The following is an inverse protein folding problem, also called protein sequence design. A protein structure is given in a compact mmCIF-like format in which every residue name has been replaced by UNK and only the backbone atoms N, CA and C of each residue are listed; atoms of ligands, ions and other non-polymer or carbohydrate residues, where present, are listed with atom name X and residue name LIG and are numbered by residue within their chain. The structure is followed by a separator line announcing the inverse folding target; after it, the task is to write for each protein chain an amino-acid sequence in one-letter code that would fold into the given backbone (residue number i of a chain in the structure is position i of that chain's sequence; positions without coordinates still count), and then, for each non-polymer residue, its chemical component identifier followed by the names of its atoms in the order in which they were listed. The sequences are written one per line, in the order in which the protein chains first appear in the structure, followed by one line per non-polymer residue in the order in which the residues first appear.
data_IF_705097824156
#
_entry.id   IF_705097824156
#
_cell.length_a   1.000
_cell.length_b   1.000
_cell.length_c   1.000
_cell.angle_alpha   90.00
_cell.angle_beta   90.00
_cell.angle_gamma   90.00
#
_symmetry.space_group_name_H-M   'P 1'
#
loop_
_entity.id
_entity.type
_entity.pdbx_description
1 polymer ?
#
# COMPACT_ATOMS: atom_id res chain seq x y z
N UNK A 1 11.66 10.99 2.58
CA UNK A 1 12.22 10.56 1.10
C UNK A 1 12.15 8.90 0.90
N UNK A 2 12.64 9.14 -0.39
CA UNK A 2 12.31 7.67 -1.00
C UNK A 2 13.01 6.88 -0.69
N UNK A 3 12.69 5.76 -0.25
CA UNK A 3 13.37 4.39 -0.22
C UNK A 3 13.76 3.27 -1.02
N UNK A 4 14.10 3.54 -2.07
CA UNK A 4 14.06 2.88 -3.43
C UNK A 4 13.74 1.06 -3.36
N UNK A 5 15.01 0.91 -2.70
CA UNK A 5 14.99 -0.79 -2.19
C UNK A 5 13.93 -1.72 -1.53
N UNK A 6 13.43 -0.75 -0.53
CA UNK A 6 12.43 -1.19 0.51
C UNK A 6 11.19 -1.07 -0.43
N UNK A 7 11.03 0.03 -1.12
CA UNK A 7 9.62 -0.32 -1.95
C UNK A 7 9.09 -1.23 -2.90
N UNK A 8 10.70 -1.86 -3.86
CA UNK A 8 10.70 -2.85 -4.85
C UNK A 8 10.66 -4.00 -3.52
N UNK A 9 11.21 -4.21 -2.29
CA UNK A 9 10.85 -4.92 -1.52
C UNK A 9 8.98 -5.40 -1.47
N UNK A 10 8.75 -4.09 -0.75
CA UNK A 10 7.29 -4.35 -0.22
C UNK A 10 6.46 -4.50 -2.13
N UNK A 11 6.88 -4.18 -2.68
CA UNK A 11 6.40 -4.31 -3.89
C UNK A 11 6.17 -5.57 -4.53
N UNK A 12 7.18 -6.30 -4.52
CA UNK A 12 7.39 -7.85 -4.53
C UNK A 12 6.44 -8.49 -4.07
N UNK A 13 6.79 -8.15 -2.28
CA UNK A 13 6.28 -9.05 -1.58
C UNK A 13 4.56 -9.06 -1.73
N UNK A 14 4.31 -7.55 -2.35
CA UNK A 14 2.43 -7.89 -2.19
C UNK A 14 2.22 -8.29 -3.48
N UNK A 15 2.48 -8.42 -4.38
CA UNK A 15 2.64 -8.91 -5.65
C UNK A 15 2.32 -10.95 -5.39
N UNK A 16 3.42 -11.37 -4.58
CA UNK A 16 3.43 -12.55 -4.22
C UNK A 16 2.58 -13.07 -3.49
N UNK A 17 2.28 -12.40 -2.49
CA UNK A 17 0.91 -12.34 -1.36
C UNK A 17 -0.47 -12.52 -1.98
N UNK A 18 -1.02 -11.33 -2.79
CA UNK A 18 -1.91 -11.58 -3.38
C UNK A 18 -2.02 -12.61 -4.84
N UNK A 19 -1.11 -13.14 -5.05
CA UNK A 19 -0.64 -14.31 -6.13
C UNK A 19 -0.59 -15.34 -5.12
N UNK A 20 -0.70 -15.85 -4.06
CA UNK A 20 -0.33 -16.38 -2.96
C UNK A 20 0.60 -17.44 -2.91
N UNK A 21 1.54 -16.95 -3.61
CA UNK A 21 2.82 -17.36 -3.67
C UNK A 21 3.95 -17.61 -2.68
N UNK A 22 3.38 -16.42 -1.42
CA UNK A 22 4.00 -16.37 -0.12
C UNK A 22 2.46 -16.60 0.56
N UNK A 23 2.97 -17.19 1.88
CA UNK A 23 1.75 -17.23 3.21
C UNK A 23 2.20 -15.45 3.44
N UNK A 24 1.04 -15.66 4.79
CA UNK A 24 1.01 -13.86 5.00
C UNK A 24 2.19 -13.82 5.94
N UNK A 25 2.41 -14.78 7.14
CA UNK A 25 3.00 -14.43 7.85
C UNK A 25 4.82 -14.36 7.25
N UNK A 26 4.93 -15.09 6.15
CA UNK A 26 5.93 -15.14 5.19
C UNK A 26 6.11 -13.65 4.94
N UNK A 27 4.97 -13.37 4.48
CA UNK A 27 4.78 -11.72 3.92
C UNK A 27 5.37 -10.74 5.13
N UNK A 28 4.94 -10.88 6.48
CA UNK A 28 5.43 -10.25 7.35
C UNK A 28 6.31 -9.91 7.58
N UNK A 29 6.84 -10.84 8.52
CA UNK A 29 8.62 -11.33 7.99
C UNK A 29 9.98 -10.83 7.04
N UNK A 30 9.13 -10.70 6.14
CA UNK A 30 10.09 -9.91 4.81
C UNK A 30 9.50 -8.42 4.80
N UNK A 31 8.30 -7.66 4.82
CA UNK A 31 7.97 -6.14 5.01
C UNK A 31 9.26 -5.73 5.38
N UNK A 32 9.57 -4.97 4.59
CA UNK A 32 10.67 -4.18 4.73
C UNK A 32 10.34 -3.10 5.45
N UNK A 33 11.31 -2.59 7.01
CA UNK A 33 11.05 -1.29 7.36
C UNK A 33 11.45 -0.38 6.90
N UNK A 34 10.92 1.15 7.40
CA UNK A 34 11.60 2.50 6.39
C UNK A 34 11.23 3.59 7.39
N UNK A 35 11.92 4.22 8.22
CA UNK A 35 11.62 5.60 9.24
C UNK A 35 11.32 6.87 8.22
N UNK A 36 11.92 6.63 7.13
CA UNK A 36 12.26 7.79 6.56
C UNK A 36 11.18 7.93 5.46
N UNK A 37 10.44 6.65 4.33
CA UNK A 37 9.34 6.61 3.61
C UNK A 37 8.30 6.30 4.44
N UNK A 38 7.35 7.26 4.73
CA UNK A 38 5.97 7.15 5.21
C UNK A 38 5.48 6.26 4.48
N UNK A 39 5.37 5.68 2.84
CA UNK A 39 4.74 5.45 1.92
C UNK A 39 4.64 3.28 2.16
N UNK A 40 5.93 3.25 2.71
CA UNK A 40 6.29 2.19 3.64
C UNK A 40 5.56 1.52 4.48
N UNK A 41 4.83 2.46 5.79
CA UNK A 41 4.20 2.19 6.86
C UNK A 41 3.17 2.41 6.44
N UNK A 42 2.79 3.44 6.03
CA UNK A 42 1.36 3.41 5.24
C UNK A 42 0.62 2.03 4.41
N UNK A 43 1.34 1.76 3.56
CA UNK A 43 0.96 0.55 2.70
C UNK A 43 1.11 -1.03 3.57
N UNK A 44 2.71 -0.88 4.25
CA UNK A 44 1.85 -2.45 5.18
C UNK A 44 0.97 -2.15 6.49
N UNK A 45 0.59 -1.09 6.87
CA UNK A 45 -0.51 -1.12 7.82
C UNK A 45 -1.59 -1.30 6.92
N UNK A 46 -2.08 -1.09 5.58
CA UNK A 46 -3.13 -1.48 5.09
C UNK A 46 -2.94 -3.05 4.79
N UNK A 47 -1.82 -3.49 4.32
CA UNK A 47 -1.73 -4.59 4.13
C UNK A 47 -2.14 -5.62 5.14
N UNK A 48 -1.82 -5.32 6.19
CA UNK A 48 -2.83 -6.10 7.58
C UNK A 48 -3.79 -6.38 7.55
N UNK A 49 -4.71 -5.75 6.83
CA UNK A 49 -6.37 -5.98 6.35
C UNK A 49 -6.34 -6.76 5.46
N UNK A 50 -5.86 -7.51 4.45
CA UNK A 50 -6.01 -8.63 3.55
C UNK A 50 -6.05 -10.18 3.90
N UNK A 51 -5.43 -10.51 5.75
CA UNK A 51 -5.10 -11.72 5.96
C UNK A 51 -5.27 -11.72 7.79
N UNK A 52 -5.86 -12.82 7.80
CA UNK A 52 -5.98 -12.89 9.75
C UNK A 52 -4.79 -13.17 10.28
N UNK A 53 -3.89 -12.81 10.75
CA UNK A 53 -3.03 -12.95 11.92
C UNK A 53 -3.36 -14.45 12.59
N UNK A 54 -4.23 -14.72 12.93
CA UNK A 54 -4.27 -16.30 13.83
C UNK A 54 -3.68 -17.36 13.13
N UNK A 55 -3.58 -17.51 11.73
CA UNK A 55 -2.90 -18.98 11.44
C UNK A 55 -2.21 -18.54 10.03
N UNK A 56 -1.17 -18.73 9.97
CA UNK A 56 -0.07 -18.79 8.84
C UNK A 56 -1.53 -19.74 7.37
N UNK A 57 -1.43 -18.86 6.90
CA UNK A 57 -1.94 -19.40 5.21
C UNK A 57 -1.27 -18.64 3.85
N UNK A 58 -2.25 -18.90 2.87
CA UNK A 58 -1.79 -18.40 1.84
C UNK A 58 -3.62 -17.72 1.19
N UNK A 59 -3.40 -16.39 0.05
CA UNK A 59 -4.83 -15.74 0.11
C UNK A 59 -5.01 -16.87 -1.20
N UNK A 60 -5.83 -17.98 -1.10
CA UNK A 60 -5.94 -18.84 -2.11
C UNK A 60 -7.52 -19.69 -1.17
N UNK A 61 -7.91 -19.92 -2.21
CA UNK A 61 -9.73 -20.97 -1.49
C UNK A 61 -10.58 -20.08 -1.11
N UNK A 62 -10.43 -20.91 0.21
CA UNK A 62 -11.26 -19.66 1.55
C UNK A 62 -10.25 -18.28 2.30
N UNK A 63 -9.34 -18.39 1.84
CA UNK A 63 -8.67 -17.37 2.07
C UNK A 63 -8.31 -16.07 0.83
N UNK A 64 -8.63 -16.66 -0.45
CA UNK A 64 -9.01 -15.65 -1.27
C UNK A 64 -9.15 -14.21 -1.09
N UNK A 65 -8.77 -13.12 -1.12
CA UNK A 65 -9.37 -11.67 -1.40
C UNK A 65 -10.18 -11.41 -2.43
N UNK A 66 -11.49 -10.56 -1.97
CA UNK A 66 -12.02 -10.21 -3.05
C UNK A 66 -11.64 -9.17 -3.84
N UNK A 67 -12.12 -9.25 -5.24
CA UNK A 67 -11.52 -8.71 -6.15
C UNK A 67 -11.33 -7.03 -6.63
N UNK A 68 -12.49 -6.57 -5.25
CA UNK A 68 -11.98 -5.09 -5.23
C UNK A 68 -10.84 -4.81 -4.52
N UNK A 69 -10.23 -5.79 -3.29
CA UNK A 69 -9.17 -5.03 -2.55
C UNK A 69 -8.08 -5.70 -3.22
N UNK A 70 -8.12 -6.72 -4.80
CA UNK A 70 -7.31 -7.20 -5.33
C UNK A 70 -6.88 -5.79 -6.51
N UNK A 71 -7.75 -4.91 -6.43
CA UNK A 71 -7.31 -3.82 -7.24
C UNK A 71 -6.47 -2.88 -6.43
N UNK A 72 -7.27 -2.52 -5.09
CA UNK A 72 -6.52 -1.76 -4.22
C UNK A 72 -5.21 -1.87 -4.26
N UNK A 73 -4.62 -3.20 -3.74
CA UNK A 73 -2.98 -3.66 -3.63
C UNK A 73 -2.61 -3.72 -5.32
N UNK A 74 -3.24 -3.74 -6.27
CA UNK A 74 -2.26 -3.32 -7.35
C UNK A 74 -2.50 -1.88 -7.74
N UNK A 75 -3.19 -1.21 -7.35
CA UNK A 75 -2.59 0.27 -7.49
C UNK A 75 -1.75 0.67 -6.25
N UNK A 76 -1.32 0.04 -4.88
CA UNK A 76 -0.69 0.11 -4.06
C UNK A 76 0.67 -0.29 -4.45
N UNK A 77 1.00 -1.23 -5.54
CA UNK A 77 2.11 -2.17 -6.44
C UNK A 77 2.63 -0.82 -7.10
N UNK A 78 1.98 -0.07 -7.88
CA UNK A 78 1.87 0.98 -8.88
C UNK A 78 2.41 2.17 -8.44
N UNK A 79 1.78 2.30 -7.09
CA UNK A 79 2.78 3.38 -6.44
C UNK A 79 3.85 3.45 -6.04
N UNK A 80 3.82 2.32 -5.24
CA UNK A 80 5.62 1.62 -5.21
C UNK A 80 6.68 1.68 -5.73
N UNK A 81 5.77 1.47 -7.09
CA UNK A 81 6.88 1.04 -8.47
C UNK A 81 7.17 2.51 -9.05
N UNK A 82 6.50 3.65 -8.57
CA UNK A 82 6.87 4.98 -9.06
C UNK A 82 7.74 5.47 -7.75
N UNK A 83 8.73 6.97 -8.20
CA UNK A 83 9.15 7.63 -7.80
C UNK A 83 8.68 8.41 -7.45
N UNK A 84 7.10 8.78 -6.82
CA UNK A 84 6.42 10.03 -6.00
C UNK A 84 6.41 9.86 -5.01
N UNK A 85 6.59 10.88 -4.16
CA UNK A 85 7.00 11.28 -2.58
C UNK A 85 4.90 10.68 -2.00
N UNK A 86 5.49 10.08 -0.81
CA UNK A 86 4.06 9.71 -0.21
C UNK A 86 3.63 11.49 0.69
N UNK A 87 2.69 12.46 0.16
CA UNK A 87 2.99 13.17 0.77
C UNK A 87 1.29 13.64 1.69
N UNK A 88 0.78 12.18 1.86
CA UNK A 88 -0.36 12.16 2.77
C UNK A 88 0.35 12.01 4.40
N UNK A 89 -0.42 13.14 4.98
CA UNK A 89 -0.16 12.97 6.86
C UNK A 89 -0.46 11.38 7.50
N UNK A 90 0.04 11.14 8.32
CA UNK A 90 0.69 9.99 8.88
C UNK A 90 -0.51 9.21 9.65
N UNK A 91 -1.67 8.55 9.63
CA UNK A 91 -2.38 8.08 10.36
C UNK A 91 -2.23 6.44 9.83
N UNK A 92 -2.99 6.07 10.66
CA UNK A 92 -3.40 4.43 10.50
C UNK A 92 -4.08 4.05 9.74
N UNK A 93 -4.43 2.70 9.01
CA UNK A 93 -4.95 2.16 8.30
C UNK A 93 -5.92 3.57 7.15
N UNK A 94 -4.57 4.31 6.12
CA UNK A 94 -5.03 5.22 5.54
C UNK A 94 -5.81 5.29 4.44
N UNK A 95 -6.42 4.25 3.62
CA UNK A 95 -7.09 3.52 2.58
C UNK A 95 -8.32 3.13 3.16
N UNK A 96 -8.09 3.46 4.22
CA UNK A 96 -10.00 3.79 5.00
C UNK A 96 -10.02 4.77 5.34
N UNK A 97 -11.77 4.86 4.77
CA UNK A 97 -12.33 5.98 5.30
C UNK A 97 -11.40 7.01 6.82
N UNK A 98 -11.15 7.49 6.40
CA UNK A 98 -10.99 8.45 7.83
C UNK A 98 -12.12 9.12 8.88
N UNK A 99 -12.65 9.61 7.87
CA UNK A 99 -14.13 10.10 8.51
C UNK A 99 -14.78 9.08 9.43
N UNK A 100 -15.36 8.23 8.81
CA UNK A 100 -16.04 6.71 9.56
C UNK A 100 -15.45 6.29 10.70
N UNK A 101 -13.95 6.48 10.39
CA UNK A 101 -12.96 6.27 11.74
C UNK A 101 -12.86 7.56 13.01
N UNK A 102 -13.26 8.30 12.62
CA UNK A 102 -13.01 9.84 13.46
C UNK A 102 -14.08 9.56 15.09
N UNK A 103 -13.36 9.84 15.50
CA UNK A 103 -14.19 9.50 17.12
C UNK A 103 -13.90 11.79 17.60
N UNK A 104 -14.74 11.85 18.43
CA UNK A 104 -14.64 13.00 19.53
C UNK A 104 -13.57 12.35 20.01
N UNK A 105 -12.60 13.59 20.52
CA UNK A 105 -11.43 13.21 21.84
C UNK A 105 -11.51 12.71 23.15
N UNK A 106 -13.16 13.19 23.49
CA UNK A 106 -13.61 13.13 25.16
C UNK A 106 -13.85 11.46 24.59
N UNK A 107 -14.46 10.75 23.70
CA UNK A 107 -14.44 9.34 23.43
C UNK A 107 -13.45 8.39 23.04
N UNK A 108 -12.31 8.68 22.97
CA UNK A 108 -11.46 8.01 22.26
C UNK A 108 -11.07 7.09 23.13
N UNK A 109 -10.17 7.23 24.35
CA UNK A 109 -10.27 6.21 25.94
C UNK A 109 -11.43 4.79 25.20
N UNK A 110 -12.75 4.80 25.04
CA UNK A 110 -13.79 3.77 24.42
C UNK A 110 -13.20 3.54 23.29
N UNK A 111 -12.26 3.98 22.09
CA UNK A 111 -12.56 3.44 20.76
C UNK A 111 -11.14 2.58 20.27
N UNK A 112 -11.39 1.72 19.89
CA UNK A 112 -10.25 0.56 19.02
C UNK A 112 -9.31 1.51 18.97
N UNK A 113 -7.92 0.78 18.89
CA UNK A 113 -6.59 0.85 18.07
C UNK A 113 -6.05 2.25 17.11
N UNK A 114 -7.29 1.77 15.70
CA UNK A 114 -7.38 2.47 14.91
C UNK A 114 -8.14 3.59 14.76
N UNK A 115 -8.19 4.46 15.98
CA UNK A 115 -8.97 5.73 16.13
C UNK A 115 -8.50 6.84 15.58
N UNK A 116 -8.98 7.36 15.04
CA UNK A 116 -8.50 9.01 14.61
C UNK A 116 -9.32 10.30 15.24
N UNK A 117 -8.79 11.12 15.53
CA UNK A 117 -9.34 12.40 15.98
C UNK A 117 -10.45 13.28 14.54
N UNK A 118 -11.08 13.53 14.16
CA UNK A 118 -12.07 14.42 13.38
C UNK A 118 -10.54 15.30 13.01
N UNK A 119 -9.75 16.19 13.41
CA UNK A 119 -9.03 17.28 13.27
C UNK A 119 -8.11 16.41 12.10
N UNK A 120 -7.29 15.24 12.77
CA UNK A 120 -6.53 14.87 11.74
C UNK A 120 -7.45 13.62 10.45
N UNK A 121 -8.61 13.33 10.50
CA UNK A 121 -9.39 12.68 9.49
C UNK A 121 -9.23 13.88 8.51
N UNK A 122 -9.92 14.95 8.87
CA UNK A 122 -10.02 16.34 8.00
C UNK A 122 -8.56 17.22 7.55
N UNK A 123 -7.43 17.03 8.05
CA UNK A 123 -6.03 17.49 7.43
C UNK A 123 -5.59 16.42 6.64
N UNK A 124 -5.86 14.88 6.87
CA UNK A 124 -5.65 13.74 5.69
C UNK A 124 -6.23 14.25 4.72
N UNK A 125 -7.55 14.17 4.76
CA UNK A 125 -8.54 14.54 3.39
C UNK A 125 -8.27 15.67 2.61
N UNK A 126 -7.78 16.71 3.34
CA UNK A 126 -7.25 18.33 2.85
C UNK A 126 -6.05 17.75 2.17
N UNK A 127 -5.40 16.94 2.44
CA UNK A 127 -3.54 16.89 1.59
C UNK A 127 -4.03 16.11 0.26
N UNK A 128 -4.75 16.17 -0.17
CA UNK A 128 -5.58 15.70 -1.67
C UNK A 128 -6.62 14.90 -2.04
N UNK A 129 -6.40 14.59 -3.22
CA UNK A 129 -7.78 13.33 -3.46
C UNK A 129 -7.94 11.94 -3.20
N UNK A 130 -8.68 11.67 -2.40
CA UNK A 130 -8.26 10.71 -1.26
C UNK A 130 -8.56 9.26 -2.58
N UNK A 131 -9.33 9.57 -3.44
CA UNK A 131 -9.67 8.59 -4.56
C UNK A 131 -8.63 7.93 -5.21
N UNK A 132 -7.75 8.78 -4.91
CA UNK A 132 -6.32 8.31 -5.89
C UNK A 132 -5.49 8.03 -4.72
N UNK A 133 -5.48 7.86 -3.43
CA UNK A 133 -4.62 7.21 -2.49
C UNK A 133 -4.30 5.82 -3.38
N UNK A 134 -2.98 5.45 -3.08
CA UNK A 134 -1.49 6.39 -1.88
C UNK A 134 -1.24 7.52 -2.88
N UNK A 135 -1.57 7.91 -3.98
CA UNK A 135 -1.34 8.95 -5.42
C UNK A 135 -1.72 10.09 -4.66
N UNK A 136 -1.15 11.29 -4.32
CA UNK A 136 -1.82 12.91 -3.87
C UNK A 136 -3.28 13.10 -4.89
N UNK A 137 -2.94 12.85 -6.04
CA UNK A 137 -3.87 13.36 -7.11
C UNK A 137 -4.15 12.57 -8.32
N UNK A 138 -5.01 12.35 -8.79
CA UNK A 138 -5.49 12.02 -9.90
C UNK A 138 -4.78 11.81 -10.74
N UNK A 139 -4.24 13.05 -11.22
CA UNK A 139 -3.06 13.18 -12.45
C UNK A 139 -1.84 12.48 -12.01
N UNK A 140 -1.25 11.92 -10.76
CA UNK A 140 -0.42 11.07 -10.54
C UNK A 140 -0.84 10.20 -10.63
N UNK A 141 -1.50 9.04 -10.38
CA UNK A 141 -2.13 7.97 -10.42
C UNK A 141 -2.04 7.74 -12.10
N UNK A 142 -2.88 8.65 -12.90
CA UNK A 142 -3.12 8.23 -14.17
C UNK A 142 -1.73 8.09 -15.35
N UNK A 143 -0.50 9.16 -14.74
CA UNK A 143 0.53 9.14 -14.90
C UNK A 143 1.08 7.90 -15.02
N UNK A 144 1.35 7.45 -13.65
CA UNK A 144 1.87 6.05 -13.53
C UNK A 144 1.15 5.08 -13.70
N UNK A 145 -0.32 4.89 -14.51
CA UNK A 145 -0.76 3.87 -15.26
C UNK A 145 -0.37 4.04 -16.78
N UNK A 146 -0.10 5.11 -16.90
CA UNK A 146 0.50 5.10 -18.29
C UNK A 146 2.02 4.80 -18.58
N UNK A 147 2.78 4.66 -17.38
CA UNK A 147 3.90 4.60 -16.93
C UNK A 147 4.51 3.51 -16.43
N UNK A 148 3.65 2.36 -16.79
CA UNK A 148 4.44 1.26 -15.40
C UNK A 148 5.79 0.65 -15.87
N UNK A 149 6.61 0.71 -14.50
CA UNK A 149 7.55 0.69 -14.86
C UNK A 149 8.20 -0.83 -15.42
N UNK A 150 7.08 -2.16 -14.93
CA UNK A 150 7.53 -3.16 -15.13
C UNK A 150 6.62 -3.52 -16.53
N UNK A 151 6.20 -2.87 -16.94
CA UNK A 151 5.86 -3.33 -19.01
C UNK A 151 6.72 -2.25 -19.24
N UNK A 152 7.30 -1.77 -19.13
CA UNK A 152 8.75 -0.41 -20.08
C UNK A 152 9.61 -1.63 -20.47
N UNK A 153 9.94 -2.62 -20.32
CA UNK A 153 10.84 -3.41 -20.40
C UNK A 153 11.10 -4.35 -21.88
N UNK A 154 10.08 -3.90 -22.90
CA UNK A 154 10.02 -4.32 -23.84
C UNK A 154 11.23 -4.19 -25.16
N UNK A 155 12.38 -2.81 -25.20
CA UNK A 155 13.12 -2.81 -25.14
C UNK A 155 14.44 -2.46 -24.47
N UNK A 156 14.48 -3.50 -23.98
CA UNK A 156 16.41 -3.38 -23.30
C UNK A 156 16.82 -4.97 -23.81
N UNK A 157 15.84 -6.15 -24.07
CA UNK A 157 16.16 -7.44 -23.50
C UNK A 157 16.92 -7.92 -24.96
N UNK A 158 17.05 -7.72 -26.07
CA UNK A 158 17.69 -7.94 -27.47
C UNK A 158 19.64 -7.56 -27.41
N UNK A 159 20.32 -7.58 -26.66
CA UNK A 159 21.30 -7.54 -27.33
C UNK A 159 23.00 -8.75 -25.98
N UNK A 160 22.38 -9.99 -26.31
CA UNK A 160 23.49 -10.53 -25.32
C UNK A 160 24.24 -10.67 -26.81
N UNK A 161 25.33 -10.82 -26.78
CA UNK A 161 26.16 -11.29 -28.33
C UNK A 161 26.78 -12.58 -27.82
N UNK A 162 26.30 -13.55 -28.57
CA UNK A 162 26.99 -14.98 -28.25
C UNK A 162 28.54 -15.17 -28.04
N UNK A 163 29.43 -15.43 -27.46
CA UNK A 163 30.69 -15.98 -27.29
C UNK A 163 30.96 -16.99 -26.56
#
# INVERSE_FOLDING_TARGET
MINRPARDQLSRNLRRLIAGAITNHRFERSTPESEEDAAILAIADMSWLLYSDMKEHRLVGRYSIDPSWRREVLRWVLFLDNDFEYRWPRISLPGLSPMRRARPVVTRWLSGPNTISHERAAEFLAAGDYNAWPFISRSEYKHAVGHPRRLAGGQGASRRPAT
#
